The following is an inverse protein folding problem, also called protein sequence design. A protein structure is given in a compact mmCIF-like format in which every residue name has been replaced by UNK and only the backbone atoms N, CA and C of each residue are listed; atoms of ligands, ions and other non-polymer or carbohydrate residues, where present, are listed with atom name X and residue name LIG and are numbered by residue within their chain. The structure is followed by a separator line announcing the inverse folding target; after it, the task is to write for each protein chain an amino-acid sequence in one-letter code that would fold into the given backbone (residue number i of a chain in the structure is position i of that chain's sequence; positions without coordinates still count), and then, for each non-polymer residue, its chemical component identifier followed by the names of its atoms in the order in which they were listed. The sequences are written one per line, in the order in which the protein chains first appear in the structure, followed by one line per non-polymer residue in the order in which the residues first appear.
data_IF_012513532457
#
_entry.id   IF_012513532457
#
_cell.length_a   1.000
_cell.length_b   1.000
_cell.length_c   1.000
_cell.angle_alpha   90.00
_cell.angle_beta   90.00
_cell.angle_gamma   90.00
#
_symmetry.space_group_name_H-M   'P 1'
#
loop_
_entity.id
_entity.type
_entity.pdbx_description
1 polymer ?
#
# COMPACT_ATOMS: atom_id res chain seq x y z
N UNK A 1 -15.64 9.31 -16.70
CA UNK A 1 -13.72 9.26 -16.42
C UNK A 1 -13.65 10.04 -14.59
N UNK A 2 -13.79 10.12 -13.81
CA UNK A 2 -13.83 10.61 -12.61
C UNK A 2 -12.88 9.68 -11.63
N UNK A 3 -12.22 8.65 -11.68
CA UNK A 3 -11.12 7.99 -10.80
C UNK A 3 -10.02 8.14 -10.97
N UNK A 4 -9.33 9.38 -12.05
CA UNK A 4 -7.80 9.15 -12.28
C UNK A 4 -7.01 10.08 -11.25
N UNK A 5 -7.50 11.20 -11.18
CA UNK A 5 -6.63 12.43 -10.26
C UNK A 5 -6.26 11.21 -8.45
N UNK A 6 -7.51 11.10 -8.15
CA UNK A 6 -7.56 10.67 -6.88
C UNK A 6 -6.87 9.46 -6.21
N UNK A 7 -6.93 8.65 -7.26
CA UNK A 7 -6.51 7.09 -7.62
C UNK A 7 -4.96 7.15 -7.72
N UNK A 8 -4.29 8.27 -8.65
CA UNK A 8 -2.79 8.46 -8.48
C UNK A 8 -2.45 9.29 -7.53
N UNK A 9 -3.19 10.15 -6.61
CA UNK A 9 -2.39 10.66 -5.20
C UNK A 9 -2.72 9.61 -4.11
N UNK A 10 -3.40 8.34 -4.30
CA UNK A 10 -3.36 7.71 -3.38
C UNK A 10 -2.13 6.55 -3.66
N UNK A 11 -2.58 6.29 -4.97
CA UNK A 11 -0.78 5.69 -5.29
C UNK A 11 0.77 6.57 -5.04
N UNK A 12 0.61 7.66 -5.15
CA UNK A 12 1.88 8.19 -4.68
C UNK A 12 2.01 8.39 -3.37
N UNK A 13 1.12 8.91 -2.77
CA UNK A 13 0.77 8.71 -1.06
C UNK A 13 0.79 7.50 -0.68
N UNK A 14 0.48 6.08 -1.02
CA UNK A 14 1.31 4.92 -0.36
C UNK A 14 2.51 4.95 -0.56
N UNK A 15 3.33 5.11 -1.77
CA UNK A 15 4.78 5.23 -2.06
C UNK A 15 5.96 6.09 -1.29
N UNK A 16 5.36 7.51 -1.08
CA UNK A 16 5.65 8.26 -0.44
C UNK A 16 5.62 7.59 1.41
N UNK A 17 4.68 7.19 1.37
CA UNK A 17 4.81 7.11 2.84
C UNK A 17 5.62 6.10 3.46
N UNK A 18 5.60 4.78 2.10
CA UNK A 18 6.52 3.74 2.02
C UNK A 18 8.03 4.02 2.11
N UNK A 19 8.20 5.14 1.27
CA UNK A 19 9.49 5.54 1.05
C UNK A 19 9.86 6.49 2.57
N UNK A 20 9.07 7.18 2.90
CA UNK A 20 9.70 8.09 4.35
C UNK A 20 9.68 7.36 5.19
N UNK A 21 9.11 6.13 5.61
CA UNK A 21 9.28 5.17 6.74
C UNK A 21 10.37 4.39 6.63
N UNK A 22 11.37 4.03 5.66
CA UNK A 22 12.31 3.45 5.27
C UNK A 22 12.13 1.83 5.36
N UNK A 23 13.42 0.66 4.85
CA UNK A 23 13.43 -0.39 4.60
C UNK A 23 12.39 -1.13 5.98
N UNK A 24 13.39 -0.89 7.08
CA UNK A 24 12.90 -1.62 8.22
C UNK A 24 11.20 -1.16 8.72
N UNK A 25 10.73 -0.34 8.69
CA UNK A 25 9.55 0.11 8.80
C UNK A 25 8.42 -0.45 8.01
N UNK A 26 7.30 0.10 8.11
CA UNK A 26 5.98 -0.41 7.16
C UNK A 26 4.98 1.09 7.78
N UNK A 27 4.16 1.13 6.25
CA UNK A 27 2.95 1.71 6.10
C UNK A 27 1.54 0.62 6.04
N UNK A 28 0.36 1.24 5.90
CA UNK A 28 -1.01 0.75 5.58
C UNK A 28 -1.86 1.19 4.54
N UNK A 29 -2.73 0.70 4.28
CA UNK A 29 -3.69 1.61 3.17
C UNK A 29 -4.34 2.41 3.86
N UNK A 30 -4.74 2.14 5.00
CA UNK A 30 -5.82 3.38 5.56
C UNK A 30 -4.38 4.86 5.71
N UNK A 31 -2.94 4.70 6.33
CA UNK A 31 -2.13 5.90 6.29
C UNK A 31 -2.04 6.70 4.78
N UNK A 32 -2.34 6.01 3.99
CA UNK A 32 -2.21 6.72 2.91
C UNK A 32 -3.74 7.47 2.45
N UNK A 33 -4.43 6.60 3.08
CA UNK A 33 -6.15 7.42 2.75
C UNK A 33 -6.29 8.32 3.63
N UNK A 34 -5.95 8.19 4.93
CA UNK A 34 -5.54 9.79 5.59
C UNK A 34 -5.58 10.62 5.54
N UNK A 35 -3.84 10.57 4.69
CA UNK A 35 -3.53 11.55 4.49
C UNK A 35 -4.05 12.61 3.03
N UNK A 36 -4.75 12.04 2.31
CA UNK A 36 -5.36 12.44 1.37
C UNK A 36 -6.89 12.98 1.84
N UNK A 37 -7.83 12.69 2.95
CA UNK A 37 -9.42 13.30 3.50
C UNK A 37 -8.82 12.73 4.68
N UNK A 38 -9.72 14.33 5.12
CA UNK A 38 -10.74 13.43 6.68
C UNK A 38 -11.54 12.15 6.98
N UNK A 39 -12.43 12.18 5.76
CA UNK A 39 -13.40 10.72 5.52
C UNK A 39 -12.60 9.75 4.80
N UNK A 40 -11.58 8.62 5.37
CA UNK A 40 -10.61 8.15 4.46
C UNK A 40 -11.35 7.01 4.41
N UNK A 41 -12.49 6.51 4.72
CA UNK A 41 -13.13 5.06 4.81
C UNK A 41 -13.01 4.50 3.72
N UNK A 42 -14.32 5.58 2.69
CA UNK A 42 -14.32 5.22 1.25
C UNK A 42 -13.28 4.85 0.74
N UNK A 43 -12.41 5.53 1.05
CA UNK A 43 -10.75 5.36 -0.04
C UNK A 43 -10.28 3.85 0.31
N UNK A 44 -10.60 2.99 1.26
CA UNK A 44 -9.92 2.10 1.68
C UNK A 44 -9.63 0.73 0.46
N UNK A 45 -11.01 0.86 0.51
CA UNK A 45 -11.46 -0.56 -1.20
C UNK A 45 -9.96 0.06 -2.44
N UNK A 46 -10.13 1.48 -2.48
CA UNK A 46 -9.35 1.42 -3.62
C UNK A 46 -7.44 1.70 -3.02
N UNK A 47 -7.25 2.02 -1.75
CA UNK A 47 -6.22 1.83 -1.03
C UNK A 47 -5.52 0.58 -1.30
N UNK A 48 -6.65 -0.29 -0.94
CA UNK A 48 -5.69 -2.39 -0.88
C UNK A 48 -5.85 -2.41 -2.53
N UNK A 49 -6.61 -2.19 -3.03
CA UNK A 49 -6.37 -2.63 -4.49
C UNK A 49 -5.28 -2.06 -5.57
N UNK A 50 -4.90 -0.89 -4.90
CA UNK A 50 -3.76 0.25 -5.75
C UNK A 50 -2.56 -0.58 -4.76
N UNK A 51 -2.60 -1.56 -3.60
CA UNK A 51 -1.70 -1.73 -2.60
C UNK A 51 -1.22 -3.25 -3.45
N UNK A 52 -1.85 -3.77 -4.21
CA UNK A 52 -2.12 -4.95 -4.63
C UNK A 52 -1.39 -5.08 -5.76
N UNK A 53 -1.96 -3.94 -6.77
CA UNK A 53 -0.85 -3.41 -7.54
C UNK A 53 0.59 -3.11 -7.76
N UNK A 54 0.69 -2.32 -6.84
CA UNK A 54 2.17 -2.37 -6.67
C UNK A 54 2.85 -2.94 -6.18
N UNK A 55 2.40 -4.36 -5.24
CA UNK A 55 3.13 -5.35 -4.76
C UNK A 55 3.27 -6.10 -6.21
N UNK A 56 2.35 -6.41 -7.50
CA UNK A 56 2.34 -7.48 -8.57
C UNK A 56 3.54 -6.59 -9.16
N UNK A 57 3.91 -5.54 -9.39
CA UNK A 57 4.56 -4.57 -10.04
C UNK A 57 6.12 -4.59 -9.33
N UNK A 58 6.07 -4.90 -8.26
CA UNK A 58 7.56 -5.28 -7.51
C UNK A 58 8.05 -4.14 -7.30
N UNK A 59 6.94 -2.90 -6.82
CA UNK A 59 7.42 -1.56 -6.51
C UNK A 59 6.91 -1.33 -4.83
N UNK A 60 6.50 -2.28 -4.11
CA UNK A 60 6.32 -2.89 -2.95
C UNK A 60 6.48 -3.94 -2.56
N UNK A 61 6.21 -4.19 -1.22
CA UNK A 61 5.97 -5.60 -0.78
C UNK A 61 4.65 -5.60 0.22
N UNK A 62 4.18 -6.65 0.46
CA UNK A 62 2.51 -6.62 1.50
C UNK A 62 3.07 -7.87 2.26
N UNK A 63 2.87 -6.88 3.54
CA UNK A 63 3.05 -8.18 4.84
C UNK A 63 1.76 -8.46 5.52
N UNK A 64 1.64 -9.12 6.06
CA UNK A 64 0.46 -9.32 7.16
C UNK A 64 0.97 -10.28 8.43
N UNK A 65 0.56 -10.21 9.39
CA UNK A 65 1.91 -10.43 11.15
C UNK A 65 2.97 -10.69 10.55
N UNK A 66 3.81 -9.93 10.03
CA UNK A 66 4.89 -9.91 9.62
C UNK A 66 5.50 -10.94 8.70
N UNK A 67 4.64 -11.73 8.02
CA UNK A 67 4.86 -12.65 6.75
C UNK A 67 4.60 -11.74 5.28
N UNK A 68 5.15 -12.36 4.45
CA UNK A 68 5.25 -12.17 3.29
C UNK A 68 3.51 -13.14 2.27
N UNK A 69 3.13 -12.03 2.10
CA UNK A 69 1.46 -12.12 1.29
C UNK A 69 1.34 -11.97 -0.32
N UNK A 70 0.87 -13.44 -1.27
CA UNK A 70 1.00 -12.90 -2.40
C UNK A 70 0.07 -12.17 -2.31
N UNK A 71 -0.03 -11.03 -3.37
CA UNK A 71 -0.82 -9.74 -4.23
C UNK A 71 -2.32 -10.24 -4.54
N UNK A 72 -2.07 -11.52 -5.14
CA UNK A 72 -3.66 -12.37 -5.97
C UNK A 72 -4.48 -12.76 -5.11
N UNK A 73 -3.71 -13.77 -4.04
CA UNK A 73 -3.94 -14.32 -2.96
C UNK A 73 -5.74 -13.52 -1.85
N UNK A 74 -5.66 -14.45 -1.09
CA UNK A 74 -7.34 -14.12 -0.13
C UNK A 74 -6.35 -13.78 1.19
N UNK A 75 -6.94 -12.05 1.70
CA UNK A 75 -6.13 -12.34 3.29
C UNK A 75 -7.44 -10.86 3.48
N UNK A 76 -7.76 -11.13 4.91
CA UNK A 76 -8.39 -10.68 5.77
C UNK A 76 -7.78 -9.77 6.83
N UNK A 77 -8.23 -8.40 7.22
CA UNK A 77 -7.90 -7.95 8.12
C UNK A 77 -6.53 -6.89 7.48
N UNK A 78 -5.88 -6.85 8.76
CA UNK A 78 -5.02 -5.25 8.34
C UNK A 78 -3.89 -5.90 7.63
N UNK A 79 -3.11 -5.54 6.88
CA UNK A 79 -2.05 -5.14 6.10
C UNK A 79 -1.17 -4.33 6.55
N UNK A 80 0.18 -4.70 5.67
CA UNK A 80 1.58 -3.75 6.05
C UNK A 80 1.99 -3.90 4.69
N UNK A 81 2.45 -2.58 3.85
CA UNK A 81 2.98 -2.01 3.24
C UNK A 81 4.63 -1.83 3.65
N UNK A 82 5.29 -2.27 2.90
CA UNK A 82 6.82 -2.08 2.61
C UNK A 82 7.20 -2.00 1.30
N UNK A 83 8.74 -1.20 1.45
CA UNK A 83 9.54 -1.51 0.59
C UNK A 83 9.94 -2.24 -0.05
N UNK A 84 10.04 -2.34 -1.45
CA UNK A 84 10.50 -3.82 -1.72
C UNK A 84 11.70 -4.32 -1.20
N UNK A 85 12.09 -5.63 -0.45
CA UNK A 85 12.99 -6.00 -0.16
C UNK A 85 14.28 -5.91 -0.82
N UNK A 86 15.39 -5.30 -0.24
CA UNK A 86 16.62 -5.98 -0.96
C UNK A 86 16.77 -7.43 -1.39
N UNK A 87 16.59 -7.73 -2.48
CA UNK A 87 16.81 -9.27 -2.93
C UNK A 87 18.47 -8.97 -2.88
N UNK A 88 19.02 -9.81 -2.01
CA UNK A 88 20.20 -9.99 -1.79
C UNK A 88 20.72 -11.09 -2.95
N UNK A 89 21.50 -10.57 -3.59
CA UNK A 89 22.55 -11.29 -5.03
C UNK A 89 23.41 -12.32 -4.13
#
# INVERSE_FOLDING_TARGET
MGAGPLRERLRAAILALAFARGADSSTCPSDAARALADDWRPLLPQARELARELARTGEVRLTQRGRSVDPDGEWEGPIRIRLPGHANG
#
